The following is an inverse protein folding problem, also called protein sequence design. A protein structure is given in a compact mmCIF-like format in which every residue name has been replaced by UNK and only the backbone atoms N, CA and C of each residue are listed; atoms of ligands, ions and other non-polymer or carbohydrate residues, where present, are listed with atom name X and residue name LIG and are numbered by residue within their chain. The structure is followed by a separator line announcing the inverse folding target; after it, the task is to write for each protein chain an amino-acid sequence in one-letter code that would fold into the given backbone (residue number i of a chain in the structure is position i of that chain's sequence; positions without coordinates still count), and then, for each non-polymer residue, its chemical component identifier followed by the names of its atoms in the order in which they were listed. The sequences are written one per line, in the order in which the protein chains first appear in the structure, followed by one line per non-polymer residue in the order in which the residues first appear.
data_IF_728635202044
#
_entry.id   IF_728635202044
#
_cell.length_a   1.000
_cell.length_b   1.000
_cell.length_c   1.000
_cell.angle_alpha   90.00
_cell.angle_beta   90.00
_cell.angle_gamma   90.00
#
_symmetry.space_group_name_H-M   'P 1'
#
loop_
_entity.id
_entity.type
_entity.pdbx_description
1 polymer ?
#
# COMPACT_ATOMS: atom_id res chain seq x y z
N UNK A 1 -37.01 23.01 48.70
CA UNK A 1 -35.78 22.45 48.24
C UNK A 1 -36.06 20.93 47.99
N UNK A 2 -37.20 20.83 46.94
CA UNK A 2 -37.96 19.79 46.39
C UNK A 2 -37.28 19.08 45.65
N UNK A 3 -37.18 17.87 46.45
CA UNK A 3 -36.01 16.39 45.67
C UNK A 3 -37.10 15.77 44.96
N UNK A 4 -36.64 15.96 43.83
CA UNK A 4 -37.61 15.05 42.67
C UNK A 4 -37.35 13.67 42.80
N UNK A 5 -38.58 13.08 43.60
CA UNK A 5 -38.35 11.96 43.67
C UNK A 5 -39.15 11.27 42.58
N UNK A 6 -37.93 10.78 41.59
CA UNK A 6 -38.27 10.23 40.55
C UNK A 6 -38.75 8.83 40.16
N UNK A 7 -39.76 8.30 39.81
CA UNK A 7 -39.80 6.68 39.75
C UNK A 7 -38.79 5.99 39.06
N UNK A 8 -38.59 4.74 39.29
CA UNK A 8 -37.62 3.87 38.96
C UNK A 8 -37.42 3.60 37.58
N UNK A 9 -38.57 4.14 36.70
CA UNK A 9 -38.69 3.78 35.02
C UNK A 9 -38.30 5.32 34.39
N UNK A 10 -38.35 6.95 35.31
CA UNK A 10 -38.36 7.63 34.82
C UNK A 10 -36.63 7.99 35.11
N UNK A 11 -36.24 7.29 35.92
CA UNK A 11 -34.90 7.57 36.32
C UNK A 11 -33.87 6.68 35.42
N UNK A 12 -34.43 5.55 34.96
CA UNK A 12 -33.71 4.40 33.91
C UNK A 12 -34.01 5.31 32.84
N UNK A 13 -34.75 6.19 31.70
CA UNK A 13 -35.31 7.06 30.81
C UNK A 13 -34.10 7.78 31.10
N UNK A 14 -34.10 8.94 32.02
CA UNK A 14 -32.86 10.39 31.99
C UNK A 14 -32.22 9.39 31.73
N UNK A 15 -31.23 8.34 32.76
CA UNK A 15 -29.83 7.69 32.29
C UNK A 15 -29.67 6.85 31.31
N UNK A 16 -30.39 6.90 30.27
CA UNK A 16 -30.18 6.17 29.31
C UNK A 16 -30.09 7.42 27.87
N UNK A 17 -30.56 8.31 28.34
CA UNK A 17 -30.65 9.96 27.80
C UNK A 17 -29.37 10.55 27.79
N UNK A 18 -29.37 10.63 28.67
CA UNK A 18 -28.02 11.40 29.03
C UNK A 18 -26.94 10.76 28.77
N UNK A 19 -26.60 8.92 29.04
CA UNK A 19 -25.59 8.63 28.31
C UNK A 19 -25.64 8.80 26.73
N UNK A 20 -26.55 8.36 26.23
CA UNK A 20 -27.00 8.71 24.25
C UNK A 20 -26.46 10.17 24.11
N UNK A 21 -26.45 11.04 24.72
CA UNK A 21 -26.31 12.20 24.81
C UNK A 21 -25.09 12.44 24.57
N UNK A 22 -23.84 11.78 25.72
CA UNK A 22 -22.64 11.89 26.07
C UNK A 22 -22.13 11.16 25.28
N UNK A 23 -22.88 9.68 24.31
CA UNK A 23 -21.73 9.11 23.42
C UNK A 23 -22.21 9.95 21.65
N UNK A 24 -22.94 10.38 21.36
CA UNK A 24 -23.34 11.71 20.32
C UNK A 24 -22.48 12.85 20.57
N UNK A 25 -22.18 13.43 21.75
CA UNK A 25 -21.58 14.43 21.77
C UNK A 25 -19.80 14.14 21.86
N UNK A 26 -19.15 12.73 22.18
CA UNK A 26 -18.38 12.78 22.30
C UNK A 26 -17.93 12.00 20.06
N UNK A 27 -18.86 11.44 19.63
CA UNK A 27 -19.20 11.13 18.68
C UNK A 27 -18.61 12.51 17.87
N UNK A 28 -19.21 13.62 18.05
CA UNK A 28 -19.41 14.61 17.29
C UNK A 28 -17.89 15.39 17.56
N UNK A 29 -17.45 15.40 18.67
CA UNK A 29 -15.84 16.02 19.12
C UNK A 29 -14.77 15.36 18.21
N UNK A 30 -15.32 13.93 18.34
CA UNK A 30 -14.39 12.72 17.36
C UNK A 30 -14.19 12.94 15.86
N UNK A 31 -15.73 13.36 15.45
CA UNK A 31 -15.60 13.65 13.86
C UNK A 31 -14.92 15.41 13.54
N UNK A 32 -15.36 16.37 14.56
CA UNK A 32 -14.90 17.49 14.51
C UNK A 32 -13.07 17.03 14.21
N UNK A 33 -12.31 16.48 15.27
CA UNK A 33 -11.10 16.39 15.13
C UNK A 33 -10.64 15.47 13.66
N UNK A 34 -11.56 14.74 13.81
CA UNK A 34 -10.90 13.81 12.07
C UNK A 34 -11.28 14.89 11.01
N UNK A 35 -11.98 15.60 10.90
CA UNK A 35 -12.04 16.52 9.82
C UNK A 35 -11.23 17.65 9.92
N UNK A 36 -10.62 18.33 11.42
CA UNK A 36 -9.85 18.98 11.19
C UNK A 36 -8.40 18.81 10.94
N UNK A 37 -7.96 17.45 11.47
CA UNK A 37 -6.91 16.82 10.96
C UNK A 37 -6.63 16.20 9.31
N UNK A 38 -7.78 16.43 8.58
CA UNK A 38 -7.94 15.70 7.60
C UNK A 38 -7.84 16.73 6.17
N UNK A 39 -8.83 17.88 6.73
CA UNK A 39 -8.22 19.23 6.38
C UNK A 39 -6.90 19.46 5.96
N UNK A 40 -6.15 19.75 7.11
CA UNK A 40 -4.55 19.57 7.42
C UNK A 40 -3.57 19.12 6.50
N UNK A 41 -4.38 17.40 6.55
CA UNK A 41 -3.36 16.77 5.83
C UNK A 41 -3.45 17.12 4.20
N UNK A 42 -4.49 17.70 4.17
CA UNK A 42 -5.02 17.64 2.62
C UNK A 42 -4.59 19.21 2.39
N UNK A 43 -4.16 20.45 2.59
CA UNK A 43 -3.57 21.03 2.35
C UNK A 43 -2.41 21.12 1.81
N UNK A 44 -1.35 20.62 1.93
CA UNK A 44 -0.12 20.24 0.88
C UNK A 44 -0.51 19.56 -0.28
N UNK A 45 -1.20 19.09 -0.06
CA UNK A 45 -1.77 18.24 -1.66
C UNK A 45 -2.56 19.79 -2.54
N UNK A 46 -3.14 20.34 -2.02
CA UNK A 46 -4.33 21.59 -2.56
C UNK A 46 -3.09 22.29 -3.25
N UNK A 47 -2.53 22.72 -2.20
CA UNK A 47 -1.54 23.70 -2.40
C UNK A 47 -0.36 23.26 -3.85
N UNK A 48 -0.19 22.02 -3.82
CA UNK A 48 0.70 21.50 -5.03
C UNK A 48 -0.07 21.13 -5.92
N UNK A 49 -1.09 21.31 -6.07
CA UNK A 49 -1.76 21.29 -7.03
C UNK A 49 -2.49 23.28 -7.75
N UNK A 50 -2.82 23.98 -6.86
CA UNK A 50 -2.82 25.21 -7.03
C UNK A 50 -1.44 25.66 -7.52
N UNK A 51 0.35 25.24 -6.99
CA UNK A 51 1.01 25.94 -7.38
C UNK A 51 1.72 25.40 -8.63
N UNK A 52 1.38 24.06 -9.17
CA UNK A 52 1.38 23.82 -10.23
C UNK A 52 0.86 25.03 -11.60
N UNK A 53 -0.34 25.66 -11.41
CA UNK A 53 -0.71 26.15 -12.27
C UNK A 53 -0.33 28.18 -12.10
N UNK A 54 0.74 27.90 -11.21
CA UNK A 54 0.90 29.57 -10.52
C UNK A 54 2.49 30.04 -11.33
N UNK A 55 2.42 30.85 -11.94
CA UNK A 55 3.75 31.61 -12.35
C UNK A 55 5.01 31.22 -11.71
N UNK A 56 5.82 31.23 -11.87
CA UNK A 56 7.20 30.64 -10.88
C UNK A 56 7.47 31.74 -10.05
N UNK A 57 7.75 33.08 -10.35
CA UNK A 57 7.50 33.92 -9.20
C UNK A 57 6.70 33.96 -8.21
N UNK A 58 5.61 33.32 -8.53
CA UNK A 58 4.36 32.99 -6.95
C UNK A 58 4.12 32.08 -6.56
N UNK A 59 5.55 30.51 -6.56
CA UNK A 59 4.78 29.66 -5.79
C UNK A 59 5.52 29.48 -4.76
N UNK A 60 6.26 30.36 -4.26
CA UNK A 60 7.19 30.51 -2.90
C UNK A 60 6.73 32.21 -2.39
N UNK A 61 6.83 32.92 -3.26
CA UNK A 61 6.26 34.45 -3.16
C UNK A 61 4.48 34.41 -2.10
N UNK A 62 3.75 33.55 -2.70
CA UNK A 62 2.63 33.62 -2.23
C UNK A 62 2.04 32.18 -2.26
N UNK A 63 2.08 32.23 -0.62
CA UNK A 63 1.12 30.81 0.09
C UNK A 63 -0.18 30.76 -0.71
N UNK A 64 -1.18 31.44 -0.68
CA UNK A 64 -2.40 31.68 -1.05
C UNK A 64 -2.67 29.80 -1.77
N UNK A 65 -3.94 29.39 -1.82
CA UNK A 65 -4.03 28.57 -3.04
C UNK A 65 -4.29 29.03 -3.93
N UNK A 66 -4.80 30.51 -4.52
CA UNK A 66 -5.34 30.58 -5.56
C UNK A 66 -4.45 31.41 -6.49
N UNK A 67 -4.44 30.81 -7.66
CA UNK A 67 -3.27 31.53 -8.33
C UNK A 67 -3.70 33.38 -9.16
N UNK A 68 -2.98 34.02 -9.37
CA UNK A 68 -3.49 35.30 -9.93
C UNK A 68 -3.28 35.07 -11.23
N UNK A 69 -2.88 34.15 -11.74
CA UNK A 69 -3.18 33.90 -13.74
C UNK A 69 -2.96 32.27 -13.80
N UNK A 70 -3.59 31.27 -14.29
CA UNK A 70 -3.70 29.99 -14.60
C UNK A 70 -2.74 30.00 -15.63
N UNK A 71 -1.76 28.92 -15.55
CA UNK A 71 -0.57 28.51 -16.61
C UNK A 71 -0.74 27.13 -16.88
N UNK A 72 -1.50 26.97 -17.07
CA UNK A 72 -1.60 25.04 -17.92
C UNK A 72 -0.38 25.48 -19.06
N UNK A 73 0.37 25.96 -19.65
CA UNK A 73 1.20 25.85 -20.20
C UNK A 73 2.55 25.08 -19.43
N UNK A 74 2.65 25.46 -17.99
CA UNK A 74 3.24 24.73 -16.82
C UNK A 74 3.67 23.09 -17.23
N UNK A 75 2.18 22.69 -17.70
CA UNK A 75 2.20 21.38 -17.57
C UNK A 75 3.18 20.90 -19.03
N UNK A 76 3.20 21.59 -20.35
CA UNK A 76 3.93 20.95 -21.25
C UNK A 76 4.98 21.71 -21.23
N UNK A 77 5.55 23.03 -20.48
CA UNK A 77 7.20 23.20 -20.56
C UNK A 77 7.59 22.04 -19.56
N UNK A 78 7.02 21.61 -18.71
CA UNK A 78 7.53 20.69 -17.39
C UNK A 78 7.86 19.44 -18.33
N UNK A 79 6.60 18.51 -18.75
CA UNK A 79 7.08 17.44 -19.43
C UNK A 79 8.09 17.57 -20.62
N UNK A 80 8.53 18.69 -21.21
CA UNK A 80 9.73 18.73 -22.15
C UNK A 80 10.65 19.77 -21.30
N UNK A 81 10.89 19.81 -20.46
CA UNK A 81 11.71 20.89 -19.39
C UNK A 81 13.51 20.18 -19.29
N UNK A 82 13.37 19.48 -19.64
CA UNK A 82 15.10 18.02 -19.82
C UNK A 82 15.24 17.58 -20.79
N UNK A 83 16.56 17.23 -21.39
CA UNK A 83 17.04 16.59 -22.36
C UNK A 83 16.16 15.67 -22.61
N UNK A 84 15.20 14.79 -22.03
CA UNK A 84 14.84 13.76 -22.29
C UNK A 84 13.55 13.92 -21.99
N UNK A 85 12.07 13.86 -22.64
CA UNK A 85 11.18 14.12 -22.30
C UNK A 85 10.83 13.16 -21.30
N UNK A 86 9.52 13.92 -20.38
CA UNK A 86 9.18 13.36 -19.43
C UNK A 86 8.58 11.86 -19.48
N UNK A 87 8.26 11.92 -20.82
CA UNK A 87 7.47 10.72 -21.34
C UNK A 87 8.38 9.31 -21.50
N UNK A 88 9.73 9.80 -21.62
CA UNK A 88 10.63 8.13 -21.64
C UNK A 88 10.97 8.17 -20.31
N UNK A 89 10.72 8.59 -19.26
CA UNK A 89 11.09 8.35 -17.80
C UNK A 89 9.30 7.63 -17.38
N UNK A 90 8.43 8.13 -17.58
CA UNK A 90 7.02 7.64 -17.64
C UNK A 90 7.14 6.14 -17.99
N UNK A 91 7.68 5.92 -19.63
CA UNK A 91 7.60 4.78 -20.13
C UNK A 91 8.45 3.94 -19.23
N UNK A 92 9.54 4.14 -18.93
CA UNK A 92 10.60 3.71 -18.09
C UNK A 92 10.04 2.61 -17.16
N UNK A 93 9.75 3.89 -16.38
CA UNK A 93 9.09 3.62 -14.84
C UNK A 93 8.02 2.47 -14.87
N UNK A 94 6.93 3.16 -15.81
CA UNK A 94 5.80 1.85 -16.25
C UNK A 94 6.38 0.77 -16.61
N UNK A 95 7.07 0.29 -17.23
CA UNK A 95 7.69 -0.66 -18.15
C UNK A 95 8.03 -1.70 -16.89
N UNK A 96 9.01 -0.85 -16.31
CA UNK A 96 9.79 -1.87 -14.85
C UNK A 96 8.71 -2.38 -13.88
N UNK A 97 7.86 -1.18 -13.62
CA UNK A 97 6.70 -1.71 -12.29
C UNK A 97 5.71 -2.50 -12.93
N UNK A 98 4.84 -2.56 -14.25
CA UNK A 98 4.49 -3.57 -14.56
C UNK A 98 4.69 -4.99 -14.80
N UNK A 99 6.04 -4.82 -15.34
CA UNK A 99 6.96 -6.20 -15.39
C UNK A 99 7.22 -6.96 -13.85
N UNK A 100 7.75 -5.82 -12.81
CA UNK A 100 8.22 -6.19 -11.75
C UNK A 100 6.42 -6.47 -10.82
N UNK A 101 5.81 -6.04 -10.47
CA UNK A 101 4.26 -6.41 -10.56
C UNK A 101 3.73 -7.97 -10.57
N UNK A 102 3.69 -8.04 -12.14
CA UNK A 102 3.00 -9.05 -12.75
C UNK A 102 4.19 -10.04 -12.08
N UNK A 103 5.52 -10.84 -12.31
CA UNK A 103 5.93 -11.22 -12.29
C UNK A 103 6.12 -12.04 -11.21
N UNK A 104 6.40 -10.66 -10.05
CA UNK A 104 6.73 -10.63 -8.17
C UNK A 104 4.98 -11.37 -7.79
N UNK A 105 3.37 -11.41 -8.55
CA UNK A 105 2.72 -11.83 -7.98
C UNK A 105 2.71 -13.04 -8.34
N UNK A 106 2.80 -13.20 -9.95
CA UNK A 106 2.99 -14.78 -10.18
C UNK A 106 3.86 -16.09 -9.24
N UNK A 107 5.14 -15.43 -8.98
CA UNK A 107 6.02 -16.26 -8.40
C UNK A 107 5.72 -16.44 -7.28
N UNK A 108 5.43 -15.36 -6.03
CA UNK A 108 5.10 -15.53 -5.27
C UNK A 108 3.47 -15.80 -4.61
N UNK A 109 3.03 -16.41 -5.45
CA UNK A 109 1.68 -16.97 -5.74
C UNK A 109 1.78 -18.84 -5.44
N UNK A 110 2.71 -18.79 -6.79
CA UNK A 110 3.54 -20.59 -6.65
C UNK A 110 3.78 -20.55 -5.21
N UNK A 111 4.52 -19.96 -4.81
CA UNK A 111 5.53 -20.14 -3.52
C UNK A 111 4.69 -20.50 -2.56
N UNK A 112 3.47 -19.66 -2.47
CA UNK A 112 2.55 -19.40 -1.79
C UNK A 112 1.65 -20.33 -1.22
N UNK A 113 0.93 -20.91 -2.71
CA UNK A 113 -0.06 -21.83 -2.93
C UNK A 113 0.78 -23.28 -2.16
N UNK A 114 2.29 -23.57 -2.79
CA UNK A 114 2.72 -24.85 -2.40
C UNK A 114 2.90 -24.81 -0.46
N UNK A 115 3.39 -23.73 0.00
CA UNK A 115 3.22 -23.91 1.27
C UNK A 115 1.95 -23.48 1.84
N UNK A 116 1.07 -23.22 1.58
CA UNK A 116 -0.33 -22.94 1.80
C UNK A 116 -1.29 -24.17 1.80
N UNK A 117 -1.15 -25.39 0.57
CA UNK A 117 -1.98 -26.32 -0.11
C UNK A 117 -1.24 -27.45 -0.01
N UNK A 118 0.33 -27.40 -0.59
CA UNK A 118 1.20 -28.56 -0.71
C UNK A 118 1.68 -29.11 0.53
N UNK A 119 1.58 -30.32 0.54
CA UNK A 119 2.37 -31.60 1.34
C UNK A 119 3.54 -31.75 0.78
N UNK A 120 4.51 -31.83 1.64
CA UNK A 120 5.81 -31.58 1.59
C UNK A 120 6.93 -31.82 2.46
N UNK A 121 8.30 -32.50 2.12
CA UNK A 121 8.84 -32.84 3.36
C UNK A 121 9.67 -31.55 3.90
N UNK A 122 9.49 -31.23 5.00
CA UNK A 122 10.63 -29.88 5.31
C UNK A 122 9.49 -28.69 5.16
N UNK A 123 8.12 -28.65 5.10
CA UNK A 123 7.46 -27.62 4.42
C UNK A 123 7.41 -26.41 6.05
N UNK A 124 7.50 -26.82 7.24
CA UNK A 124 7.32 -26.16 8.34
C UNK A 124 8.88 -25.29 8.13
N UNK A 125 9.90 -25.88 8.34
CA UNK A 125 11.21 -25.48 8.24
C UNK A 125 12.00 -24.67 7.08
N UNK A 126 11.39 -24.84 6.03
CA UNK A 126 11.30 -23.89 4.88
C UNK A 126 10.89 -22.15 5.16
N UNK A 127 9.67 -22.61 5.37
CA UNK A 127 8.91 -21.62 5.64
C UNK A 127 9.30 -20.91 6.66
N UNK A 128 9.99 -21.38 7.71
CA UNK A 128 10.38 -20.98 9.10
C UNK A 128 11.75 -19.92 8.19
N UNK A 129 12.48 -20.61 8.09
CA UNK A 129 14.09 -19.97 6.93
C UNK A 129 13.25 -18.77 6.31
N UNK A 130 12.41 -18.95 5.29
CA UNK A 130 12.01 -18.03 4.67
C UNK A 130 11.53 -17.02 5.56
N UNK A 131 11.28 -17.01 6.94
CA UNK A 131 10.17 -15.73 7.67
C UNK A 131 11.47 -15.69 8.45
N UNK A 132 12.45 -15.82 8.59
CA UNK A 132 13.83 -15.38 9.12
C UNK A 132 14.46 -14.61 8.17
N UNK A 133 13.76 -14.82 6.88
CA UNK A 133 15.00 -13.76 5.54
C UNK A 133 14.51 -12.12 6.12
N UNK A 134 13.13 -11.99 6.92
CA UNK A 134 12.30 -10.52 6.82
C UNK A 134 12.86 -9.95 8.44
N UNK A 135 13.68 -10.85 9.20
CA UNK A 135 14.62 -10.28 9.83
C UNK A 135 15.99 -9.44 9.86
N UNK A 136 16.41 -9.79 8.67
CA UNK A 136 17.49 -9.36 8.18
C UNK A 136 17.00 -7.65 7.57
N UNK A 137 18.39 -6.92 8.04
CA UNK A 137 17.86 -5.21 7.75
C UNK A 137 18.17 -5.42 6.35
N UNK A 138 17.10 -4.61 5.36
CA UNK A 138 17.89 -4.30 3.83
C UNK A 138 18.98 -4.05 3.63
N UNK A 139 19.43 -3.11 4.03
CA UNK A 139 20.80 -2.37 3.91
C UNK A 139 22.38 -2.96 3.97
N UNK A 140 22.06 -4.33 4.80
CA UNK A 140 22.89 -5.73 4.57
C UNK A 140 23.15 -6.11 3.31
N UNK A 141 22.16 -6.57 3.18
CA UNK A 141 22.30 -7.14 1.58
C UNK A 141 22.15 -6.63 0.51
N UNK A 142 21.80 -5.24 0.66
CA UNK A 142 22.23 -4.01 -0.58
C UNK A 142 23.44 -4.18 -1.19
N UNK A 143 25.00 -4.07 -0.48
CA UNK A 143 26.19 -3.93 -1.17
C UNK A 143 26.60 -5.36 -1.47
N UNK A 144 26.17 -6.77 -1.16
CA UNK A 144 26.31 -7.82 -1.68
C UNK A 144 25.68 -7.98 -2.83
N UNK A 145 24.47 -7.96 -3.11
CA UNK A 145 23.64 -7.49 -3.80
C UNK A 145 24.23 -6.52 -5.26
N UNK A 146 24.95 -5.85 -4.89
CA UNK A 146 25.05 -4.69 -6.18
C UNK A 146 26.40 -5.83 -6.67
N UNK A 147 27.41 -5.67 -5.64
CA UNK A 147 28.42 -6.77 -6.20
C UNK A 147 28.02 -7.94 -7.26
N UNK A 148 26.97 -8.50 -7.04
CA UNK A 148 26.78 -9.50 -7.64
C UNK A 148 26.35 -9.09 -9.04
N UNK A 149 25.13 -8.16 -8.78
CA UNK A 149 24.68 -7.36 -10.12
C UNK A 149 26.13 -6.66 -11.16
N UNK A 150 26.99 -6.26 -10.38
CA UNK A 150 28.03 -5.63 -11.12
C UNK A 150 28.93 -6.79 -11.99
N UNK A 151 28.95 -7.88 -10.88
CA UNK A 151 29.70 -8.99 -11.69
C UNK A 151 29.09 -10.11 -12.80
N UNK A 152 27.92 -9.93 -12.76
CA UNK A 152 26.94 -10.44 -13.52
C UNK A 152 26.81 -9.51 -14.81
N UNK A 153 27.47 -8.36 -15.25
CA UNK A 153 27.04 -7.21 -15.79
C UNK A 153 25.93 -6.34 -15.95
N UNK A 154 25.24 -6.30 -15.10
CA UNK A 154 23.63 -6.19 -14.89
C UNK A 154 23.65 -4.47 -14.45
N UNK A 155 24.42 -4.15 -14.13
CA UNK A 155 24.58 -2.48 -13.46
C UNK A 155 23.89 -1.71 -14.65
N UNK A 156 23.32 -0.50 -14.76
CA UNK A 156 22.93 -0.13 -15.91
C UNK A 156 22.01 -0.72 -16.58
N UNK A 157 21.06 -1.94 -16.56
CA UNK A 157 20.15 -2.56 -16.96
C UNK A 157 19.26 -2.37 -16.29
N UNK A 158 17.96 -2.69 -16.67
CA UNK A 158 16.38 -3.27 -16.06
C UNK A 158 16.42 -4.89 -14.99
N UNK A 159 17.40 -5.31 -15.37
CA UNK A 159 17.60 -6.85 -15.02
C UNK A 159 18.05 -6.82 -13.42
N UNK A 160 18.58 -5.96 -12.61
CA UNK A 160 18.82 -5.87 -11.34
C UNK A 160 17.02 -5.46 -10.29
N UNK A 161 16.19 -5.18 -11.57
CA UNK A 161 14.83 -4.41 -11.07
C UNK A 161 14.06 -5.27 -10.51
N UNK A 162 13.84 -6.65 -12.26
CA UNK A 162 12.96 -7.46 -12.45
C UNK A 162 13.31 -8.41 -12.21
N UNK A 163 14.47 -9.28 -12.72
CA UNK A 163 15.00 -10.46 -12.16
C UNK A 163 14.76 -11.11 -10.99
N UNK A 164 14.99 -10.20 -10.01
CA UNK A 164 14.94 -10.87 -8.52
C UNK A 164 13.41 -11.62 -7.97
N UNK A 165 12.87 -10.33 -9.06
CA UNK A 165 11.38 -10.92 -8.79
C UNK A 165 10.70 -12.55 -9.22
N UNK A 166 11.18 -12.64 -10.41
CA UNK A 166 11.07 -14.62 -10.84
C UNK A 166 11.24 -15.35 -9.69
N UNK A 167 12.50 -14.87 -8.80
CA UNK A 167 12.49 -16.01 -7.73
C UNK A 167 11.63 -16.11 -6.30
N UNK A 168 10.64 -15.28 -6.77
CA UNK A 168 9.75 -15.54 -5.08
C UNK A 168 10.55 -14.68 -4.18
N UNK A 169 11.51 -13.59 -4.00
CA UNK A 169 12.55 -13.23 -2.96
C UNK A 169 11.81 -12.38 -2.15
N UNK A 170 10.26 -12.44 -2.28
CA UNK A 170 9.83 -11.15 -1.88
C UNK A 170 9.04 -12.04 -0.57
N UNK A 171 9.32 -12.74 0.63
CA UNK A 171 8.98 -13.44 2.29
C UNK A 171 7.54 -12.65 2.60
N UNK A 172 7.72 -11.20 2.71
CA UNK A 172 6.79 -10.91 3.33
C UNK A 172 4.93 -11.10 2.23
N UNK A 173 5.66 -10.64 1.01
CA UNK A 173 4.25 -11.17 -0.03
C UNK A 173 3.78 -12.40 -0.01
N UNK A 174 5.13 -13.39 0.36
CA UNK A 174 4.40 -15.34 0.28
C UNK A 174 3.55 -15.14 1.28
N UNK A 175 4.15 -15.19 2.22
CA UNK A 175 3.44 -14.86 4.00
C UNK A 175 1.91 -14.22 3.71
N UNK A 176 2.18 -12.98 3.05
CA UNK A 176 0.30 -12.54 3.03
C UNK A 176 -0.40 -13.46 1.92
N UNK A 177 -0.07 -13.65 0.70
CA UNK A 177 -0.77 -15.11 -0.10
C UNK A 177 -1.05 -16.01 0.80
N UNK A 178 0.18 -16.75 1.68
CA UNK A 178 -0.16 -17.70 2.43
C UNK A 178 -1.15 -17.42 3.54
N UNK A 179 -1.33 -16.54 4.08
CA UNK A 179 -2.60 -16.61 5.16
C UNK A 179 -3.40 -16.57 4.07
N UNK A 180 -3.65 -15.70 3.48
CA UNK A 180 -4.73 -15.27 2.27
C UNK A 180 -5.33 -16.62 1.78
N UNK A 181 -4.70 -17.88 0.97
CA UNK A 181 -4.61 -19.23 0.90
C UNK A 181 -5.24 -19.85 1.89
N UNK A 182 -4.83 -19.68 3.17
CA UNK A 182 -5.42 -20.59 4.50
C UNK A 182 -6.92 -20.68 4.75
N UNK A 183 -6.89 -19.04 4.74
CA UNK A 183 -8.57 -18.65 4.77
C UNK A 183 -9.74 -19.28 4.11
N UNK A 184 -9.35 -19.54 2.94
CA UNK A 184 -10.34 -20.07 1.90
C UNK A 184 -10.25 -21.83 2.37
N UNK A 185 -12.28 -21.91 1.69
CA UNK A 185 -11.87 -23.55 2.24
C UNK A 185 -11.27 -24.59 1.59
N UNK A 186 -10.53 -25.92 1.57
CA UNK A 186 -10.08 -27.55 0.95
C UNK A 186 -11.07 -27.89 0.20
N UNK A 187 -12.66 -27.61 0.51
CA UNK A 187 -13.66 -28.10 -0.55
C UNK A 187 -13.27 -27.78 -1.63
N UNK A 188 -13.18 -26.36 -1.86
CA UNK A 188 -12.43 -26.03 -3.77
C UNK A 188 -11.82 -26.46 -4.22
N UNK A 189 -10.89 -27.09 -3.29
CA UNK A 189 -9.16 -27.27 -4.14
C UNK A 189 -9.75 -28.89 -4.30
N UNK A 190 -10.94 -29.85 -3.61
CA UNK A 190 -10.91 -31.19 -3.71
C UNK A 190 -12.11 -31.17 -5.00
N UNK A 191 -13.56 -30.23 -5.20
CA UNK A 191 -14.13 -30.14 -6.10
C UNK A 191 -13.34 -29.71 -7.49
N UNK A 192 -12.22 -29.21 -7.19
CA UNK A 192 -11.62 -28.39 -8.69
C UNK A 192 -10.49 -29.95 -8.76
N UNK A 193 -10.65 -30.97 -7.86
CA UNK A 193 -9.71 -32.43 -8.34
C UNK A 193 -10.57 -33.10 -8.84
N UNK A 194 -11.84 -32.88 -8.31
CA UNK A 194 -13.14 -34.63 -9.09
C UNK A 194 -13.31 -33.87 -10.68
N UNK A 195 -13.34 -32.63 -10.52
CA UNK A 195 -14.03 -31.71 -12.01
C UNK A 195 -11.99 -32.10 -12.86
N UNK A 196 -11.27 -33.12 -12.40
CA UNK A 196 -10.06 -32.88 -13.43
C UNK A 196 -8.78 -31.82 -13.33
N UNK A 197 -9.24 -31.19 -12.39
CA UNK A 197 -7.94 -30.19 -12.27
C UNK A 197 -6.71 -30.68 -11.46
N UNK A 198 -5.64 -29.94 -12.08
CA UNK A 198 -4.29 -30.15 -10.64
C UNK A 198 -3.38 -28.74 -10.22
N UNK A 199 -2.54 -28.97 -9.97
CA UNK A 199 -2.05 -27.69 -9.53
C UNK A 199 -2.23 -26.67 -9.93
N UNK A 200 -1.64 -27.01 -11.51
CA UNK A 200 -1.70 -25.74 -12.27
C UNK A 200 -2.13 -25.63 -13.85
N UNK A 201 -3.70 -26.44 -13.17
CA UNK A 201 -4.86 -26.45 -14.08
C UNK A 201 -5.80 -25.71 -13.14
#
# INVERSE_FOLDING_TARGET
MDAVNLSTPELARSLREARLRRVQRAGAVKHIFLILTSLVMIYPLLWMLASSLKPDNQIFGNLGLWPSEFRWENYSLGWNALAVSFSRFFLNSTFVTVLSVVVNVISCSFAAYAFARLEFTGRTVWFALMMTTLMIPYHVVLIPQYILFLRLGWVDTYLPLIVPKFLAGEAFFIFLMVQFFRQLPRELDEAAMIDGCNPFK
#
